data_IF_586017777514
#
_entry.id   IF_586017777514
#
_cell.length_a   1.000
_cell.length_b   1.000
_cell.length_c   1.000
_cell.angle_alpha   90.00
_cell.angle_beta   90.00
_cell.angle_gamma   90.00
#
_symmetry.space_group_name_H-M   'P 1'
#
loop_
_entity.id
_entity.type
_entity.pdbx_description
1 polymer ?
#
# COMPACT_ATOMS: atom_id res chain seq x y z
N UNK A 1 -4.62 -9.21 13.68
CA UNK A 1 -4.40 -9.74 12.17
C UNK A 1 -4.35 -10.84 11.49
N UNK A 2 -5.06 -11.05 10.39
CA UNK A 2 -5.07 -12.11 9.73
C UNK A 2 -3.45 -12.83 9.53
N UNK A 3 -3.63 -14.35 9.47
CA UNK A 3 -2.91 -15.56 9.24
C UNK A 3 -2.03 -15.00 7.93
N UNK A 4 -0.65 -15.33 7.13
CA UNK A 4 -0.39 -14.99 6.25
C UNK A 4 -0.73 -15.24 4.86
N UNK A 5 -1.50 -16.71 4.76
CA UNK A 5 -2.64 -17.41 4.21
C UNK A 5 -3.73 -16.57 3.80
N UNK A 6 -4.58 -16.46 4.72
CA UNK A 6 -5.76 -15.09 4.87
C UNK A 6 -5.86 -14.21 4.29
N UNK A 7 -4.17 -13.45 4.44
CA UNK A 7 -3.92 -11.96 4.50
C UNK A 7 -3.48 -12.19 2.79
N UNK A 8 -2.60 -13.16 1.85
CA UNK A 8 -2.63 -13.44 0.93
C UNK A 8 -3.94 -13.50 0.05
N UNK A 9 -4.95 -14.05 0.66
CA UNK A 9 -6.34 -14.33 0.05
C UNK A 9 -6.85 -13.16 -0.12
N UNK A 10 -7.15 -12.18 0.92
CA UNK A 10 -7.81 -11.15 0.85
C UNK A 10 -6.58 -9.44 0.13
N UNK A 11 -5.74 -9.67 -0.27
CA UNK A 11 -4.94 -8.87 -0.90
C UNK A 11 -5.48 -9.66 -2.57
N UNK A 12 -5.47 -10.55 -2.29
CA UNK A 12 -5.96 -11.07 -4.22
C UNK A 12 -7.29 -10.93 -4.52
N UNK A 13 -8.62 -10.27 -3.62
CA UNK A 13 -8.87 -9.87 -3.91
C UNK A 13 -9.31 -8.41 -4.04
N UNK A 14 -8.58 -7.73 -3.54
CA UNK A 14 -8.27 -5.77 -3.92
C UNK A 14 -7.95 -5.93 -5.13
N UNK A 15 -6.78 -7.11 -5.70
CA UNK A 15 -6.78 -6.53 -7.33
C UNK A 15 -7.56 -6.69 -8.38
N UNK A 16 -8.52 -6.00 -8.04
CA UNK A 16 -9.59 -5.80 -9.30
C UNK A 16 -10.13 -4.13 -9.82
N UNK A 17 -10.30 -3.89 -10.65
CA UNK A 17 -11.03 -2.66 -11.41
C UNK A 17 -10.04 -2.05 -11.74
N UNK A 18 -8.71 -2.01 -11.80
CA UNK A 18 -7.27 -1.51 -12.02
C UNK A 18 -6.04 -1.51 -11.92
N UNK A 19 -6.70 -1.91 -10.25
CA UNK A 19 -5.62 -2.63 -9.14
C UNK A 19 -4.95 -3.24 -9.43
N UNK A 20 -3.49 -3.64 -9.72
CA UNK A 20 -3.31 -5.02 -10.31
C UNK A 20 -2.10 -5.73 -8.96
N UNK A 21 -1.34 -5.01 -8.31
CA UNK A 21 -0.79 -5.44 -7.00
C UNK A 21 -1.22 -4.77 -5.67
N UNK A 22 -0.96 -5.58 -4.63
CA UNK A 22 -1.47 -5.50 -3.25
C UNK A 22 -0.19 -6.23 -2.39
N UNK A 23 0.10 -5.04 -1.43
CA UNK A 23 1.53 -5.69 -0.67
C UNK A 23 1.05 -5.31 0.96
N UNK A 24 1.15 -6.12 1.55
CA UNK A 24 1.51 -5.42 3.21
C UNK A 24 2.69 -5.61 3.68
N UNK A 25 3.12 -4.43 4.86
CA UNK A 25 4.57 -5.08 4.97
C UNK A 25 4.81 -4.09 6.34
N UNK A 26 6.09 -4.19 7.16
CA UNK A 26 5.92 -3.42 8.14
C UNK A 26 6.45 -2.01 8.12
N UNK A 27 6.43 -1.31 9.00
CA UNK A 27 7.18 -0.12 8.71
C UNK A 27 8.71 -0.21 8.60
N UNK A 28 9.53 -0.94 9.30
CA UNK A 28 11.21 -1.46 8.56
C UNK A 28 11.15 -2.19 6.99
N UNK A 29 9.89 -2.24 6.46
CA UNK A 29 10.10 -2.48 5.12
C UNK A 29 10.13 -4.16 5.19
N UNK A 30 9.82 -5.23 6.20
CA UNK A 30 9.80 -6.16 6.05
C UNK A 30 8.34 -6.74 5.60
N UNK A 31 8.03 -7.50 4.39
CA UNK A 31 7.36 -7.93 3.75
C UNK A 31 6.51 -8.62 4.18
N UNK A 32 5.11 -8.85 4.40
CA UNK A 32 3.99 -9.89 5.02
C UNK A 32 3.46 -10.47 4.30
N UNK A 33 2.92 -10.00 3.34
CA UNK A 33 2.21 -10.72 1.97
C UNK A 33 2.49 -9.60 0.47
N UNK A 34 1.88 -10.46 -0.16
CA UNK A 34 1.63 -10.15 -1.50
C UNK A 34 0.56 -10.57 -2.19
N UNK A 35 0.23 -9.94 -3.08
CA UNK A 35 -0.18 -10.49 -4.44
C UNK A 35 -0.09 -9.70 -6.11
N UNK A 36 -0.44 -10.08 -6.84
CA UNK A 36 -0.02 -9.55 -8.09
C UNK A 36 -1.06 -10.59 -9.35
N UNK A 37 -1.55 -9.76 -10.18
CA UNK A 37 -1.96 -10.35 -11.43
C UNK A 37 -0.63 -10.08 -12.05
N UNK A 38 0.02 -9.45 -12.39
CA UNK A 38 1.13 -9.05 -13.36
C UNK A 38 2.33 -10.28 -12.99
N UNK A 39 2.80 -10.49 -14.22
CA UNK A 39 3.84 -11.89 -13.61
C UNK A 39 5.24 -11.37 -14.06
N UNK A 40 4.91 -9.83 -14.16
CA UNK A 40 6.38 -9.50 -14.52
C UNK A 40 7.04 -8.35 -13.69
N UNK A 41 6.17 -8.44 -12.48
CA UNK A 41 6.61 -7.14 -11.47
C UNK A 41 7.98 -7.25 -10.77
N UNK A 42 8.30 -6.64 -10.67
CA UNK A 42 9.53 -6.37 -9.61
C UNK A 42 9.50 -7.09 -8.21
N UNK A 43 10.50 -7.65 -7.93
CA UNK A 43 10.67 -8.43 -6.20
C UNK A 43 9.55 -7.32 -5.62
N UNK A 44 8.74 -7.88 -4.95
CA UNK A 44 8.17 -7.41 -4.04
C UNK A 44 8.71 -7.36 -2.32
N UNK A 45 10.07 -7.56 -2.33
CA UNK A 45 10.42 -7.11 -0.92
C UNK A 45 11.34 -5.75 -1.52
N UNK A 46 11.59 -5.55 -2.48
CA UNK A 46 11.93 -4.42 -2.87
C UNK A 46 11.42 -3.39 -2.93
N UNK A 47 10.08 -3.54 -3.58
CA UNK A 47 9.05 -2.14 -3.15
C UNK A 47 8.71 -2.14 -2.27
N UNK A 48 8.10 -3.31 -1.07
CA UNK A 48 7.85 -3.03 0.17
C UNK A 48 8.96 -2.32 1.19
N UNK A 49 10.49 -2.20 1.05
CA UNK A 49 11.67 -1.78 0.75
C UNK A 49 11.50 -0.42 1.11
N UNK A 50 11.37 -0.31 -0.05
CA UNK A 50 11.16 1.28 -1.06
C UNK A 50 10.30 2.21 -0.32
N UNK A 51 9.10 1.37 -0.65
CA UNK A 51 7.69 1.90 0.27
C UNK A 51 7.83 2.52 1.05
N UNK A 52 8.31 1.95 2.25
CA UNK A 52 8.18 1.95 3.66
C UNK A 52 9.50 2.89 4.27
N UNK A 53 10.57 3.28 3.21
CA UNK A 53 11.55 4.36 3.14
C UNK A 53 10.54 6.07 2.98
N UNK A 54 10.16 5.46 1.83
CA UNK A 54 9.85 6.84 1.25
C UNK A 54 8.37 7.18 2.54
N UNK A 55 7.66 6.63 3.12
CA UNK A 55 6.32 6.79 4.20
C UNK A 55 7.45 7.24 5.21
N UNK A 56 8.26 6.55 5.58
CA UNK A 56 8.84 7.30 6.81
C UNK A 56 9.34 8.79 6.63
N UNK A 57 10.22 9.09 5.43
CA UNK A 57 10.44 10.16 5.12
C UNK A 57 9.23 10.94 5.36
N UNK A 58 8.31 10.76 4.61
CA UNK A 58 7.25 12.00 4.56
C UNK A 58 6.19 12.33 5.48
N UNK A 59 6.25 11.12 6.38
CA UNK A 59 5.51 10.85 7.61
C UNK A 59 6.38 11.86 8.82
N UNK A 60 7.55 11.73 8.72
CA UNK A 60 8.31 12.55 9.75
C UNK A 60 8.66 13.79 9.67
N UNK A 61 8.59 14.86 7.85
CA UNK A 61 8.93 15.52 7.30
C UNK A 61 6.95 16.20 7.98
N UNK A 62 6.36 15.57 7.45
CA UNK A 62 4.92 16.09 7.99
C UNK A 62 4.46 16.91 9.10
N UNK A 63 5.05 15.58 10.04
CA UNK A 63 4.89 16.09 11.56
C UNK A 63 6.25 16.79 11.79
N UNK A 64 6.98 17.73 11.10
CA UNK A 64 8.03 18.40 11.73
C UNK A 64 7.69 20.25 10.86
N UNK A 65 6.68 19.91 9.61
CA UNK A 65 6.29 20.91 8.79
C UNK A 65 5.00 21.40 9.28
N UNK A 66 3.99 20.50 9.86
CA UNK A 66 2.66 20.52 9.62
C UNK A 66 2.10 20.67 11.25
N UNK A 67 3.18 20.24 12.17
CA UNK A 67 2.72 20.37 13.86
C UNK A 67 1.82 19.17 14.00
N UNK A 68 1.88 18.23 15.03
CA UNK A 68 1.22 16.85 15.11
C UNK A 68 0.21 16.22 14.19
N UNK A 69 0.11 16.57 12.39
CA UNK A 69 -0.51 16.07 11.78
C UNK A 69 0.44 14.79 11.21
N UNK A 70 -0.61 13.67 10.67
CA UNK A 70 -0.26 12.47 10.53
C UNK A 70 -0.64 12.19 9.36
N UNK A 71 0.65 11.72 8.69
CA UNK A 71 0.23 11.00 7.47
C UNK A 71 -0.42 10.05 7.17
N UNK A 72 -1.58 10.27 6.59
CA UNK A 72 -2.91 9.21 5.79
C UNK A 72 -2.99 8.31 5.77
N UNK A 73 -2.27 8.58 4.01
CA UNK A 73 -2.30 8.31 3.02
C UNK A 73 -1.55 8.98 2.06
N UNK A 74 0.02 8.07 1.28
CA UNK A 74 0.78 8.44 -0.11
C UNK A 74 0.53 8.40 -0.91
N UNK A 75 0.10 8.74 -1.82
CA UNK A 75 0.03 8.86 -3.30
C UNK A 75 0.62 8.98 -4.28
N UNK A 76 1.22 8.14 -5.07
CA UNK A 76 1.94 8.42 -6.27
C UNK A 76 2.09 8.44 -7.85
N UNK A 77 2.22 9.08 -8.55
CA UNK A 77 2.60 9.26 -10.06
C UNK A 77 3.60 8.77 -10.79
N UNK A 78 3.77 7.06 -10.93
CA UNK A 78 4.74 6.71 -11.37
C UNK A 78 3.74 6.80 -13.32
N UNK A 79 5.24 6.51 -13.85
CA UNK A 79 5.47 5.97 -15.49
C UNK A 79 4.35 4.99 -15.34
N UNK A 80 4.84 3.80 -14.79
CA UNK A 80 4.18 2.98 -14.64
C UNK A 80 2.62 2.55 -14.21
N UNK A 81 2.55 3.59 -13.44
CA UNK A 81 1.21 3.04 -12.57
C UNK A 81 0.87 4.51 -11.29
N UNK A 82 -0.46 4.68 -10.87
CA UNK A 82 -0.20 4.94 -9.97
C UNK A 82 -0.13 3.98 -8.30
N UNK A 83 0.31 4.29 -7.18
CA UNK A 83 0.56 4.14 -6.37
C UNK A 83 0.15 4.38 -5.03
N UNK A 84 -0.81 3.92 -4.19
CA UNK A 84 -1.24 4.42 -2.79
C UNK A 84 -0.13 3.44 -1.57
N UNK A 85 -0.09 4.08 -0.21
CA UNK A 85 0.52 3.34 0.68
C UNK A 85 -0.29 4.38 1.85
N UNK A 86 -1.06 3.39 2.42
CA UNK A 86 -2.05 3.62 4.08
C UNK A 86 -1.19 2.68 4.94
N UNK A 87 -1.61 3.41 6.29
CA UNK A 87 -1.29 2.76 7.31
C UNK A 87 -2.15 2.15 7.83
N UNK A 88 -2.03 0.92 8.45
CA UNK A 88 -2.88 -0.19 9.40
C UNK A 88 -2.35 -0.73 10.19
N UNK A 89 -3.34 -0.58 11.55
CA UNK A 89 -2.20 -0.82 12.46
C UNK A 89 -1.13 -0.73 12.62
N UNK A 90 -0.25 -1.53 12.70
CA UNK A 90 1.67 -1.76 12.82
C UNK A 90 2.02 -1.97 11.54
N UNK A 91 1.11 -2.22 10.13
CA UNK A 91 1.47 -2.29 8.98
C UNK A 91 1.45 -1.04 8.11
N UNK A 92 1.84 -1.17 6.87
CA UNK A 92 1.71 0.11 5.76
C UNK A 92 0.89 -1.16 4.64
N UNK A 93 -0.37 -0.91 4.11
CA UNK A 93 -0.54 -1.54 3.17
C UNK A 93 -0.21 -0.52 1.69
N UNK A 94 -0.06 -1.15 0.56
CA UNK A 94 0.42 -0.69 -0.83
C UNK A 94 -0.27 -1.49 -1.47
N UNK A 95 -1.22 0.01 -2.38
CA UNK A 95 -2.08 -0.83 -3.74
C UNK A 95 -1.11 -0.03 -4.95
N UNK A 96 -1.00 -0.88 -5.94
CA UNK A 96 -0.41 -0.51 -7.45
C UNK A 96 -1.60 -0.36 -8.47
N UNK A 97 -2.21 0.56 -9.08
CA UNK A 97 -3.08 0.18 -10.23
C UNK A 97 -2.69 0.70 -11.63
N UNK A 98 -3.56 0.67 -12.44
CA UNK A 98 -2.87 1.49 -13.84
C UNK A 98 -3.06 2.97 -13.49
N UNK A 99 -2.43 3.20 -14.67
CA UNK A 99 -1.84 4.99 -14.74
C UNK A 99 -3.58 5.36 -14.70
N UNK A 100 -4.41 4.79 -15.67
CA UNK A 100 -5.63 5.74 -16.14
C UNK A 100 -6.39 5.21 -15.06
N UNK A 101 -6.19 4.49 -13.74
CA UNK A 101 -6.92 4.46 -12.48
C UNK A 101 -6.96 5.91 -11.65
N UNK A 102 -7.92 6.24 -11.65
CA UNK A 102 -8.47 7.31 -10.51
C UNK A 102 -7.36 7.23 -9.02
N UNK A 103 -7.23 8.08 -8.55
CA UNK A 103 -6.45 8.46 -7.08
C UNK A 103 -7.74 8.19 -6.22
N UNK A 104 -8.89 8.34 -6.83
CA UNK A 104 -10.17 8.45 -5.73
C UNK A 104 -10.53 6.85 -5.49
N UNK A 105 -10.64 6.13 -6.28
CA UNK A 105 -10.98 4.83 -6.69
C UNK A 105 -9.35 3.83 -6.03
N UNK A 106 -8.49 4.52 -6.21
CA UNK A 106 -7.33 4.10 -5.51
C UNK A 106 -7.33 3.98 -3.57
N UNK A 107 -7.82 4.79 -3.45
CA UNK A 107 -7.91 5.97 -2.25
C UNK A 107 -8.83 4.71 -1.46
N UNK A 108 -10.37 4.19 -1.89
CA UNK A 108 -11.73 3.28 -2.06
C UNK A 108 -10.86 2.41 -1.24
N UNK A 109 -10.24 1.82 -2.48
CA UNK A 109 -9.82 0.38 -2.40
C UNK A 109 -8.99 0.60 -1.54
N UNK A 110 -8.10 1.31 -0.73
CA UNK A 110 -7.02 1.05 -0.02
C UNK A 110 -7.76 1.44 1.49
N UNK A 111 -9.06 2.27 1.47
CA UNK A 111 -9.80 2.36 2.86
C UNK A 111 -10.36 1.01 2.89
N UNK A 112 -10.67 0.36 1.82
CA UNK A 112 -11.90 -0.96 2.59
C UNK A 112 -10.96 -1.78 2.98
N UNK A 113 -9.68 -1.93 2.21
CA UNK A 113 -8.92 -3.25 2.72
C UNK A 113 -8.11 -2.91 3.87
N UNK A 114 -8.12 -1.63 4.46
CA UNK A 114 -7.52 -1.13 5.93
C UNK A 114 -8.50 -1.37 6.77
N UNK A 115 -10.22 -1.44 6.64
CA UNK A 115 -11.27 -1.53 7.37
C UNK A 115 -11.42 -3.20 7.80
N UNK A 116 -11.10 -3.67 6.19
CA UNK A 116 -11.26 -5.24 5.97
C UNK A 116 -10.42 -5.76 7.53
N UNK A 117 -8.91 -5.48 7.22
CA UNK A 117 -7.56 -5.79 8.04
C UNK A 117 -8.15 -5.62 9.39
N UNK A 118 -8.16 -4.74 9.34
CA UNK A 118 -8.57 -4.06 11.34
C UNK A 118 -9.31 -4.34 11.93
N UNK A 119 -10.63 -5.22 11.37
CA UNK A 119 -11.61 -5.88 12.04
C UNK A 119 -11.17 -7.13 12.41
#
# INVERSE_FOLDING_TARGET
MLKPRALTAVLSQANTDGVHSSFVFRHDGTLLAFSSVKSDSSDPRVVAAIASKIWGVYEKSGRAALDQNTLEMLLLDCDEGHVGVVPAHHTLICLIGDRDLGFGMLKAKADALVRFLED
#
